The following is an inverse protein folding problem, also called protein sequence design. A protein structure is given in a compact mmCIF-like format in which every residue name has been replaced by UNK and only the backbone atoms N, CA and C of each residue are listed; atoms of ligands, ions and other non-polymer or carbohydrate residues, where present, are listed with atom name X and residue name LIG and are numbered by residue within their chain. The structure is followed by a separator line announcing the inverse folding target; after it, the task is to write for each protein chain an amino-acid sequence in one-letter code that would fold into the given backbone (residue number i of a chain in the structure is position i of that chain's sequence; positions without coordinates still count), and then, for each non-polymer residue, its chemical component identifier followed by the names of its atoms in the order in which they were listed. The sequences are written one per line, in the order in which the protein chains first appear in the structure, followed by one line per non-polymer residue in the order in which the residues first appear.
data_IF_310522547972
#
_entry.id   IF_310522547972
#
_cell.length_a   1.000
_cell.length_b   1.000
_cell.length_c   1.000
_cell.angle_alpha   90.00
_cell.angle_beta   90.00
_cell.angle_gamma   90.00
#
_symmetry.space_group_name_H-M   'P 1'
#
loop_
_entity.id
_entity.type
_entity.pdbx_description
1 polymer ?
#
# COMPACT_ATOMS: atom_id res chain seq x y z
N UNK A 1 -8.14 -18.29 -0.18
CA UNK A 1 -9.53 -17.69 -0.82
C UNK A 1 -8.58 -16.37 -2.00
N UNK A 2 -8.67 -16.70 -2.83
CA UNK A 2 -8.50 -16.14 -4.46
C UNK A 2 -9.41 -14.77 -4.06
N UNK A 3 -10.85 -14.83 -3.72
CA UNK A 3 -11.63 -14.07 -3.48
C UNK A 3 -11.60 -13.08 -2.09
N UNK A 4 -10.99 -13.26 -1.49
CA UNK A 4 -10.52 -12.75 -0.12
C UNK A 4 -9.30 -11.81 -0.67
N UNK A 5 -8.09 -12.33 -1.48
CA UNK A 5 -7.00 -11.49 -2.42
C UNK A 5 -7.48 -10.63 -2.83
N UNK A 6 -8.78 -10.39 -4.06
CA UNK A 6 -9.19 -9.70 -4.70
C UNK A 6 -10.12 -8.46 -3.69
N UNK A 7 -10.85 -9.01 -2.80
CA UNK A 7 -11.49 -7.73 -2.32
C UNK A 7 -10.64 -7.26 -1.33
N UNK A 8 -9.43 -7.81 -0.89
CA UNK A 8 -8.23 -6.84 -0.30
C UNK A 8 -8.08 -5.60 -1.23
N UNK A 9 -7.38 -6.52 -2.54
CA UNK A 9 -6.52 -5.48 -3.34
C UNK A 9 -7.56 -4.10 -4.10
N UNK A 10 -8.54 -4.35 -4.09
CA UNK A 10 -10.35 -3.56 -4.27
C UNK A 10 -10.06 -2.57 -3.41
N UNK A 11 -9.62 -2.72 -2.28
CA UNK A 11 -9.70 -2.02 -0.72
C UNK A 11 -8.66 -0.93 -0.90
N UNK A 12 -7.42 -1.73 -0.78
CA UNK A 12 -6.56 -1.13 -1.13
C UNK A 12 -6.25 -0.14 -2.40
N UNK A 13 -6.65 0.05 -3.53
CA UNK A 13 -7.28 0.86 -4.70
C UNK A 13 -8.10 2.20 -3.89
N UNK A 14 -8.75 1.67 -3.26
CA UNK A 14 -9.49 2.62 -2.88
C UNK A 14 -8.67 3.82 -1.54
N UNK A 15 -8.20 2.86 -0.84
CA UNK A 15 -7.06 3.87 0.61
C UNK A 15 -5.77 4.58 -0.30
N UNK A 16 -5.45 4.00 -1.65
CA UNK A 16 -4.57 4.18 -2.11
C UNK A 16 -4.96 6.08 -2.70
N UNK A 17 -6.56 6.26 -3.28
CA UNK A 17 -6.83 7.09 -3.65
C UNK A 17 -7.08 8.30 -2.82
N UNK A 18 -7.94 7.50 -1.61
CA UNK A 18 -8.13 8.45 -0.44
C UNK A 18 -6.61 9.13 0.18
N UNK A 19 -5.44 8.24 0.28
CA UNK A 19 -3.77 9.20 0.63
C UNK A 19 -3.61 10.04 -0.32
N UNK A 20 -3.66 10.08 -1.65
CA UNK A 20 -3.73 11.31 -2.70
C UNK A 20 -4.19 12.23 -2.51
N UNK A 21 -5.82 12.10 -2.34
CA UNK A 21 -6.38 13.20 -1.87
C UNK A 21 -5.40 13.73 -0.82
N UNK A 22 -5.63 13.49 0.39
CA UNK A 22 -5.67 13.67 1.80
C UNK A 22 -3.86 14.18 1.56
N UNK A 23 -2.56 13.90 0.89
CA UNK A 23 -1.24 14.40 0.73
C UNK A 23 -1.58 15.54 0.16
N UNK A 24 -2.32 16.10 -0.50
CA UNK A 24 -2.68 17.53 -1.36
C UNK A 24 -3.32 19.13 -0.22
N UNK A 25 -3.47 18.16 1.05
CA UNK A 25 -3.75 18.94 2.23
C UNK A 25 -2.50 19.31 2.88
N UNK A 26 -1.17 18.54 2.24
CA UNK A 26 0.02 18.72 3.17
C UNK A 26 1.04 20.11 1.70
N UNK A 27 0.78 21.20 2.87
CA UNK A 27 1.61 21.96 1.41
C UNK A 27 2.88 21.49 0.73
N UNK A 28 3.90 20.54 1.83
CA UNK A 28 5.02 20.06 1.52
C UNK A 28 5.05 18.68 0.73
N UNK A 29 4.05 18.15 0.74
CA UNK A 29 4.27 16.76 0.05
C UNK A 29 4.15 16.73 -1.15
N UNK A 30 5.02 15.55 -1.91
CA UNK A 30 4.97 15.34 -3.23
C UNK A 30 4.02 14.42 -4.07
N UNK A 31 2.88 14.07 -2.91
CA UNK A 31 1.59 13.16 -3.11
C UNK A 31 2.00 11.76 -2.98
N UNK A 32 3.79 11.82 -2.66
CA UNK A 32 3.56 10.26 -2.56
C UNK A 32 3.29 9.13 -1.19
N UNK A 33 2.43 8.28 -1.42
CA UNK A 33 1.85 7.41 -0.51
C UNK A 33 3.32 6.61 0.11
N UNK A 34 4.15 6.70 1.15
CA UNK A 34 4.68 5.57 1.44
C UNK A 34 4.01 4.67 2.59
N UNK A 35 2.97 4.82 3.09
CA UNK A 35 2.57 3.74 4.23
C UNK A 35 1.22 4.14 4.63
N UNK A 36 -0.46 3.14 4.85
CA UNK A 36 -1.17 3.29 5.23
C UNK A 36 -0.93 2.58 6.41
N UNK A 37 -0.95 2.87 7.39
CA UNK A 37 -1.08 2.05 8.79
C UNK A 37 -3.04 2.45 9.22
N UNK A 38 -3.69 0.72 8.92
CA UNK A 38 -4.94 0.99 9.92
C UNK A 38 -4.79 0.01 11.21
N UNK A 39 -5.25 0.53 12.23
CA UNK A 39 -5.37 -0.28 13.99
C UNK A 39 -6.98 -0.79 13.73
N UNK A 40 -7.16 -1.95 14.14
CA UNK A 40 -8.34 -2.37 13.97
C UNK A 40 -8.55 -3.32 15.16
N UNK A 41 -9.62 -3.81 16.06
CA UNK A 41 -9.86 -4.27 17.09
C UNK A 41 -9.16 -5.86 16.24
N UNK A 42 -8.28 -6.21 17.37
CA UNK A 42 -7.70 -8.04 16.87
C UNK A 42 -6.40 -7.67 15.61
N UNK A 43 -5.65 -6.44 15.36
CA UNK A 43 -4.55 -6.31 14.77
C UNK A 43 -4.75 -5.26 13.65
N UNK A 44 -3.58 -4.92 12.84
CA UNK A 44 -3.25 -4.38 11.78
C UNK A 44 -3.69 -4.41 10.43
N UNK A 45 -3.62 -3.45 9.58
CA UNK A 45 -3.86 -3.86 8.64
C UNK A 45 -2.25 -2.69 7.80
N UNK A 46 -1.73 -3.52 7.34
CA UNK A 46 -0.57 -2.34 6.49
C UNK A 46 -0.75 -2.26 4.72
N UNK A 47 -0.43 -0.79 3.80
CA UNK A 47 -0.02 -1.36 2.84
C UNK A 47 0.60 -0.04 2.60
N UNK A 48 1.88 -1.00 1.50
CA UNK A 48 3.24 0.47 1.51
C UNK A 48 3.15 0.69 0.07
N UNK A 49 3.85 1.40 -0.75
CA UNK A 49 3.94 1.20 -2.03
C UNK A 49 5.31 0.42 -2.19
N UNK A 50 5.26 -0.33 -3.48
CA UNK A 50 5.53 -1.48 -3.42
C UNK A 50 7.09 -1.15 -4.88
N UNK A 51 6.89 0.16 -5.55
CA UNK A 51 6.83 0.21 -6.82
C UNK A 51 6.11 0.93 -7.89
N UNK A 52 6.65 1.03 -8.93
CA UNK A 52 5.32 1.66 -9.43
C UNK A 52 4.47 1.04 -10.16
N UNK A 53 3.02 1.79 -9.55
CA UNK A 53 1.58 0.83 -9.59
C UNK A 53 1.64 -0.33 -9.03
N UNK A 54 2.72 -0.75 -7.80
CA UNK A 54 2.62 -1.46 -7.29
C UNK A 54 2.40 -0.97 -5.66
N UNK A 55 1.86 -2.19 -4.70
CA UNK A 55 1.93 -2.43 -3.33
C UNK A 55 1.72 -3.71 -2.85
N UNK A 56 2.58 -3.15 -1.79
CA UNK A 56 2.41 -4.50 -1.06
C UNK A 56 1.33 -4.46 0.69
N UNK A 57 0.36 -5.18 0.87
CA UNK A 57 -0.57 -5.26 1.82
C UNK A 57 -0.16 -6.38 2.67
N UNK A 58 -0.45 -6.28 3.69
CA UNK A 58 -0.06 -7.11 5.22
C UNK A 58 -1.18 -6.78 6.20
N UNK A 59 -1.27 -8.35 6.31
CA UNK A 59 -2.12 -8.02 7.72
C UNK A 59 -1.92 -8.71 8.42
N UNK A 60 -1.40 -8.60 10.01
CA UNK A 60 -1.17 -8.60 11.31
C UNK A 60 -2.22 -8.71 12.42
N UNK A 61 -2.02 -9.82 13.53
CA UNK A 61 -2.31 -9.66 14.53
C UNK A 61 -1.61 -8.61 15.64
N UNK A 62 -2.12 -8.70 16.38
CA UNK A 62 -1.78 -7.67 18.00
C UNK A 62 -0.44 -8.28 17.78
N UNK A 63 0.31 -9.61 18.24
CA UNK A 63 1.30 -10.08 18.49
C UNK A 63 2.62 -9.29 17.74
N UNK A 64 2.03 -8.60 16.55
CA UNK A 64 3.35 -7.83 15.81
C UNK A 64 2.94 -6.54 16.28
N UNK A 65 4.59 -5.84 16.51
CA UNK A 65 4.66 -4.71 16.78
C UNK A 65 4.47 -3.37 15.29
N UNK A 66 3.86 -2.92 15.32
CA UNK A 66 3.35 -1.80 14.18
C UNK A 66 4.95 -1.41 13.33
N UNK A 67 5.72 -0.95 14.21
CA UNK A 67 7.16 -0.08 14.06
C UNK A 67 7.79 -1.66 13.28
N UNK A 68 8.10 -2.26 13.69
CA UNK A 68 8.76 -3.07 13.12
C UNK A 68 7.80 -4.47 11.68
N UNK A 69 6.74 -4.80 12.15
CA UNK A 69 6.42 -5.07 10.85
C UNK A 69 6.68 -3.70 9.69
N UNK A 70 6.62 -2.40 9.89
CA UNK A 70 6.79 -1.18 9.29
C UNK A 70 8.12 -1.31 8.35
N UNK A 71 9.20 -1.55 9.19
CA UNK A 71 10.71 -1.71 9.28
C UNK A 71 10.73 -2.86 7.93
N UNK A 72 10.38 -4.25 8.18
CA UNK A 72 10.10 -5.43 7.56
C UNK A 72 9.90 -5.44 6.12
N UNK A 73 8.63 -5.08 6.16
CA UNK A 73 7.77 -4.13 4.96
C UNK A 73 9.01 -3.61 4.12
N UNK A 74 9.34 -2.85 4.71
CA UNK A 74 10.32 -1.65 3.89
C UNK A 74 11.48 -2.74 3.21
N UNK A 75 12.24 -3.36 4.14
CA UNK A 75 13.23 -4.33 3.67
C UNK A 75 12.90 -5.33 2.70
N UNK A 76 11.79 -5.63 2.74
CA UNK A 76 11.27 -6.86 1.93
C UNK A 76 10.79 -5.99 0.28
N UNK A 77 10.25 -4.85 0.13
CA UNK A 77 9.80 -3.83 -0.80
C UNK A 77 11.32 -3.78 -1.24
N UNK A 78 12.28 -3.25 -0.69
CA UNK A 78 13.74 -2.76 -1.26
C UNK A 78 14.04 -4.29 -2.29
N UNK A 79 13.87 -5.35 -1.53
CA UNK A 79 14.35 -6.44 -2.10
C UNK A 79 13.44 -7.25 -3.43
N UNK A 80 12.25 -7.55 -3.11
CA UNK A 80 11.09 -7.55 -4.55
C UNK A 80 10.51 -6.46 -5.34
N UNK A 81 10.88 -5.18 -4.95
CA UNK A 81 9.94 -3.92 -5.52
C UNK A 81 9.98 -4.48 -7.01
N UNK A 82 11.53 -4.33 -7.69
CA UNK A 82 11.43 -4.46 -9.06
C UNK A 82 10.48 -5.53 -9.58
N UNK A 83 10.52 -6.86 -8.72
CA UNK A 83 9.80 -7.53 -9.29
C UNK A 83 8.37 -7.83 -9.02
N UNK A 84 7.52 -6.60 -8.45
CA UNK A 84 6.44 -6.26 -8.08
C UNK A 84 6.13 -4.94 -9.38
N UNK A 85 6.66 -4.65 -9.84
CA UNK A 85 6.34 -3.18 -10.95
C UNK A 85 5.11 -3.93 -11.82
N UNK A 86 4.21 -2.99 -11.64
CA UNK A 86 3.37 -3.11 -12.85
C UNK A 86 3.30 -2.28 -13.87
N UNK A 87 3.13 -2.73 -14.99
CA UNK A 87 3.66 -1.23 -16.20
C UNK A 87 1.70 -0.91 -16.64
N UNK A 88 2.35 0.52 -16.62
CA UNK A 88 0.26 1.14 -16.92
C UNK A 88 -0.57 -0.05 -17.63
N UNK A 89 -1.76 -0.17 -16.72
CA UNK A 89 -2.59 -1.20 -18.25
C UNK A 89 -3.18 -0.28 -19.44
N UNK A 90 -2.73 0.98 -19.77
CA UNK A 90 -2.64 1.83 -20.74
C UNK A 90 -1.70 2.13 -21.32
N UNK A 91 -1.30 2.83 -21.95
CA UNK A 91 -0.22 3.63 -22.79
C UNK A 91 -0.93 4.86 -22.81
N UNK A 92 -1.45 5.64 -21.77
CA UNK A 92 -1.97 6.84 -21.73
C UNK A 92 -2.94 7.73 -22.41
N UNK A 93 -4.07 6.81 -22.97
CA UNK A 93 -5.04 6.92 -23.57
C UNK A 93 -6.37 7.19 -22.92
N UNK A 94 -6.35 8.19 -22.65
CA UNK A 94 -7.32 9.38 -21.81
C UNK A 94 -8.83 8.36 -22.59
N UNK A 95 -9.77 8.16 -21.54
CA UNK A 95 -11.03 8.27 -22.42
C UNK A 95 -12.03 9.07 -22.86
#
# INVERSE_FOLDING_TARGET
DPDAADRVAAACAGLQSLASAVSQEIPTSDGDMKMVLIEMNGGYFYLMAAGPNAYLAVLSDVRCEPGRMGLSMADLVARIGPHLTSPARRNGQTV
#
